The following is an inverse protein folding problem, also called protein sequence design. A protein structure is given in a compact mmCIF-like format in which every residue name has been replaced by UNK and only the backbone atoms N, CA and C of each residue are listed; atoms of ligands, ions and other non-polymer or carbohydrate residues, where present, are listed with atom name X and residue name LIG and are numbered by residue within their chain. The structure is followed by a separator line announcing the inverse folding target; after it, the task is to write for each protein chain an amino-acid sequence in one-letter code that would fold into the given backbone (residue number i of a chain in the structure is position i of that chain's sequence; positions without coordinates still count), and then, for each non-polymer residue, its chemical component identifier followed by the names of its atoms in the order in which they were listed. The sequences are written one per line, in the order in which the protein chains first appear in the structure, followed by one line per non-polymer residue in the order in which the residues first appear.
data_IF_793141031050
#
_entry.id   IF_793141031050
#
_cell.length_a   1.000
_cell.length_b   1.000
_cell.length_c   1.000
_cell.angle_alpha   90.00
_cell.angle_beta   90.00
_cell.angle_gamma   90.00
#
_symmetry.space_group_name_H-M   'P 1'
#
loop_
_entity.id
_entity.type
_entity.pdbx_description
1 polymer ?
#
# COMPACT_ATOMS: atom_id res chain seq x y z
N UNK A 1 3.35 18.14 0.80
CA UNK A 1 2.89 16.96 0.50
C UNK A 1 1.83 16.65 -1.07
N UNK A 2 2.35 15.81 -1.32
CA UNK A 2 0.90 15.51 -3.03
C UNK A 2 0.09 15.02 -2.55
N UNK A 3 -0.93 15.46 -2.81
CA UNK A 3 -2.65 14.55 -2.91
C UNK A 3 -2.23 13.14 -2.98
N UNK A 4 -2.47 12.03 -2.70
CA UNK A 4 -2.43 10.66 -2.76
C UNK A 4 -3.80 10.72 -3.64
N UNK A 5 -3.84 10.34 -4.64
CA UNK A 5 -4.68 9.99 -5.82
C UNK A 5 -4.95 8.79 -5.26
N UNK A 6 -6.34 8.25 -5.31
CA UNK A 6 -6.88 7.31 -4.87
C UNK A 6 -6.67 6.63 -6.86
N UNK A 7 -6.09 5.45 -5.98
CA UNK A 7 -5.87 4.55 -7.83
C UNK A 7 -6.70 3.23 -7.00
N UNK A 8 -7.88 2.53 -8.23
CA UNK A 8 -8.64 1.42 -8.00
C UNK A 8 -7.52 0.43 -9.02
N UNK A 9 -7.51 -0.86 -8.42
CA UNK A 9 -6.97 -2.09 -8.92
C UNK A 9 -8.26 -2.32 -10.31
N UNK A 10 -6.55 -2.43 -11.45
CA UNK A 10 -7.75 -3.17 -12.85
C UNK A 10 -7.87 -4.48 -12.92
N UNK A 11 -7.15 -5.02 -12.01
CA UNK A 11 -7.44 -6.14 -11.83
C UNK A 11 -7.62 -7.05 -10.13
N UNK A 12 -7.98 -7.95 -9.60
CA UNK A 12 -8.14 -8.48 -8.61
C UNK A 12 -6.85 -8.89 -7.83
N UNK A 13 -5.71 -8.87 -8.83
CA UNK A 13 -4.02 -9.50 -8.32
C UNK A 13 -3.06 -8.14 -7.99
N UNK A 14 -4.24 -7.12 -8.39
CA UNK A 14 -2.71 -5.73 -8.33
C UNK A 14 -2.60 -5.11 -7.31
N UNK A 15 -3.42 -5.18 -6.45
CA UNK A 15 -3.39 -4.36 -4.84
C UNK A 15 -2.12 -3.79 -4.53
N UNK A 16 -1.03 -4.72 -4.14
CA UNK A 16 -0.01 -4.29 -4.30
C UNK A 16 0.64 -3.24 -5.17
N UNK A 17 0.38 -3.49 -6.10
CA UNK A 17 0.76 -2.19 -7.46
C UNK A 17 0.23 -0.93 -7.85
N UNK A 18 -1.00 -1.31 -7.16
CA UNK A 18 -1.89 0.03 -6.87
C UNK A 18 -1.56 0.65 -5.48
N UNK A 19 -0.96 0.11 -4.49
CA UNK A 19 -0.46 1.05 -3.55
C UNK A 19 0.58 1.78 -3.74
N UNK A 20 1.67 0.73 -4.28
CA UNK A 20 2.88 1.62 -4.77
C UNK A 20 2.41 2.79 -5.91
N UNK A 21 1.58 2.43 -6.94
CA UNK A 21 1.61 3.95 -7.73
C UNK A 21 0.53 4.65 -7.14
N UNK A 22 0.13 4.38 -5.96
CA UNK A 22 -0.38 5.82 -5.42
C UNK A 22 0.60 6.39 -5.08
N UNK A 23 1.42 5.94 -4.13
CA UNK A 23 2.89 6.51 -3.15
C UNK A 23 3.79 7.46 -4.23
N UNK A 24 3.64 6.60 -5.65
CA UNK A 24 4.76 7.26 -6.36
C UNK A 24 4.05 8.02 -7.40
N UNK A 25 2.27 8.22 -7.61
CA UNK A 25 2.17 9.25 -8.42
C UNK A 25 1.93 8.74 -9.97
N UNK A 26 2.49 7.81 -9.70
CA UNK A 26 1.97 6.90 -11.48
C UNK A 26 0.72 5.78 -11.89
N UNK A 27 0.75 5.35 -12.96
CA UNK A 27 -0.03 4.51 -13.31
C UNK A 27 0.28 3.02 -12.57
N UNK A 28 -0.76 2.02 -12.46
CA UNK A 28 -0.83 0.83 -12.01
C UNK A 28 0.17 -0.07 -13.36
N UNK A 29 0.11 0.23 -14.28
CA UNK A 29 0.90 -0.33 -15.20
C UNK A 29 2.32 0.03 -15.68
N UNK A 30 2.51 1.13 -15.53
CA UNK A 30 3.99 1.47 -15.07
C UNK A 30 4.49 1.00 -14.29
N UNK A 31 3.98 0.72 -12.52
CA UNK A 31 4.34 -0.31 -11.67
C UNK A 31 4.16 -1.93 -12.28
N UNK A 32 3.20 -2.41 -13.00
CA UNK A 32 3.24 -3.62 -13.11
C UNK A 32 4.49 -4.09 -14.00
N UNK A 33 5.18 -3.22 -15.01
CA UNK A 33 6.18 -3.11 -15.82
C UNK A 33 7.61 -3.30 -14.91
N UNK A 34 7.58 -2.25 -13.99
CA UNK A 34 8.56 -2.14 -13.00
C UNK A 34 8.65 -3.61 -11.99
N UNK A 35 7.39 -4.03 -11.16
CA UNK A 35 7.57 -5.48 -10.79
C UNK A 35 7.66 -6.29 -11.63
N UNK A 36 7.78 -6.13 -13.00
CA UNK A 36 7.76 -7.55 -14.10
C UNK A 36 6.50 -8.58 -13.45
N UNK A 37 5.55 -8.01 -12.86
CA UNK A 37 4.49 -9.14 -12.24
C UNK A 37 3.03 -8.25 -12.43
N UNK A 38 2.65 -9.37 -13.32
CA UNK A 38 0.68 -8.72 -13.47
C UNK A 38 -0.05 -9.63 -12.47
N UNK A 39 0.83 -10.61 -11.20
CA UNK A 39 -0.44 -11.57 -10.28
C UNK A 39 -0.02 -10.69 -9.24
N UNK A 40 -0.11 -12.01 -8.44
CA UNK A 40 -0.71 -11.36 -7.02
C UNK A 40 1.07 -11.24 -6.13
N UNK A 41 1.06 -9.94 -5.24
CA UNK A 41 2.41 -9.31 -5.12
C UNK A 41 2.86 -9.87 -3.33
N UNK A 42 4.25 -9.70 -3.45
CA UNK A 42 5.33 -10.20 -2.70
C UNK A 42 5.10 -8.77 -1.72
N UNK A 43 6.17 -9.18 -0.34
CA UNK A 43 6.82 -7.98 0.00
C UNK A 43 8.12 -7.82 -0.80
N UNK A 44 8.49 -8.58 -1.12
CA UNK A 44 9.91 -8.43 -2.43
C UNK A 44 9.75 -7.61 -3.23
N UNK A 45 8.32 -7.67 -4.02
CA UNK A 45 7.87 -6.62 -4.89
C UNK A 45 7.72 -5.55 -5.16
N UNK A 46 7.22 -5.06 -3.52
CA UNK A 46 6.81 -3.84 -3.38
C UNK A 46 7.77 -3.32 -2.75
N UNK A 47 8.83 -3.75 -1.93
CA UNK A 47 10.05 -3.09 -1.64
C UNK A 47 10.80 -2.78 -3.08
N UNK A 48 11.09 -3.75 -3.70
CA UNK A 48 11.79 -3.35 -5.07
C UNK A 48 11.19 -2.32 -6.15
N UNK A 49 9.62 -2.30 -6.16
CA UNK A 49 9.13 -1.03 -6.95
C UNK A 49 9.61 0.27 -5.87
N UNK A 50 9.38 0.25 -4.76
CA UNK A 50 9.56 1.38 -3.75
C UNK A 50 10.53 1.90 -4.32
N UNK A 51 12.04 1.03 -3.97
CA UNK A 51 13.30 1.41 -4.35
C UNK A 51 13.58 2.40 -5.63
N UNK A 52 12.55 1.49 -6.92
CA UNK A 52 12.76 1.83 -7.81
C UNK A 52 12.49 3.63 -8.21
N UNK A 53 10.94 3.59 -7.54
CA UNK A 53 11.00 4.85 -7.16
C UNK A 53 11.66 6.06 -6.38
N UNK A 54 12.49 5.41 -5.66
CA UNK A 54 13.49 6.00 -4.39
C UNK A 54 12.44 6.57 -3.62
N UNK A 55 11.05 5.86 -3.32
CA UNK A 55 10.50 6.24 -1.57
C UNK A 55 10.98 5.22 -0.90
N UNK A 56 11.08 5.95 0.65
CA UNK A 56 11.93 5.57 1.68
C UNK A 56 10.71 4.65 2.74
N UNK A 57 11.37 3.47 3.03
CA UNK A 57 10.57 2.62 3.71
C UNK A 57 11.68 1.65 4.65
N UNK A 58 10.54 1.29 5.47
CA UNK A 58 11.33 0.06 6.48
C UNK A 58 11.73 -0.80 5.94
N UNK A 59 12.82 -1.77 6.30
CA UNK A 59 13.42 -2.54 5.97
C UNK A 59 12.59 -3.97 6.51
N UNK A 60 11.90 -3.98 7.23
CA UNK A 60 11.31 -5.17 7.89
C UNK A 60 9.85 -4.72 8.19
N UNK A 61 8.64 -5.93 7.45
CA UNK A 61 7.30 -5.24 8.04
C UNK A 61 7.34 -5.39 9.62
N UNK A 62 6.49 -4.55 10.05
CA UNK A 62 6.07 -4.26 11.30
C UNK A 62 4.46 -4.93 12.17
N UNK A 63 4.53 -5.80 13.28
CA UNK A 63 3.25 -6.59 13.24
C UNK A 63 2.97 -5.56 14.02
N UNK A 64 1.49 -5.99 13.33
CA UNK A 64 0.02 -4.89 13.96
C UNK A 64 -1.01 -5.67 13.82
N UNK A 65 -2.26 -5.14 14.43
CA UNK A 65 -3.72 -5.29 14.80
C UNK A 65 -4.40 -3.94 14.48
N UNK A 66 -6.04 -4.16 14.57
CA UNK A 66 -6.98 -3.46 14.00
C UNK A 66 -7.08 -2.23 15.36
N UNK A 67 -5.81 -2.21 16.10
CA UNK A 67 -6.07 -1.31 17.65
C UNK A 67 -4.72 -0.80 17.50
N UNK A 68 -3.99 -1.21 16.59
CA UNK A 68 -2.44 -0.79 16.95
C UNK A 68 -2.02 0.52 16.39
N UNK A 69 -1.47 1.43 17.04
CA UNK A 69 -1.10 3.19 16.30
C UNK A 69 -0.58 2.86 15.08
N UNK A 70 -0.37 3.27 13.69
CA UNK A 70 -0.34 3.36 12.34
C UNK A 70 0.48 4.58 12.23
N UNK A 71 1.99 4.71 11.36
CA UNK A 71 2.43 5.42 10.96
C UNK A 71 1.85 6.17 10.18
N UNK A 72 1.91 7.77 9.88
CA UNK A 72 1.38 8.54 9.01
C UNK A 72 0.99 8.04 7.46
N UNK A 73 2.08 7.49 6.94
CA UNK A 73 2.05 6.40 5.77
C UNK A 73 2.34 4.83 6.21
N UNK A 74 2.04 4.20 5.35
CA UNK A 74 1.91 2.77 5.38
C UNK A 74 1.34 2.15 4.57
N UNK A 75 2.04 1.01 3.86
CA UNK A 75 1.52 -0.20 3.21
C UNK A 75 0.85 -1.34 3.89
N UNK A 76 -0.36 -1.54 4.32
CA UNK A 76 -1.39 -2.69 5.31
C UNK A 76 -0.93 -3.59 4.69
N UNK A 77 -0.83 -5.15 5.43
CA UNK A 77 -0.68 -6.81 4.95
C UNK A 77 -2.27 -6.79 6.09
N UNK A 78 -3.30 -6.52 4.90
CA UNK A 78 -4.83 -7.51 5.53
C UNK A 78 -4.81 -8.50 5.49
N UNK A 79 -5.50 -9.69 6.33
CA UNK A 79 -5.92 -11.07 5.88
C UNK A 79 -7.21 -10.64 5.79
N UNK A 80 -8.18 -10.87 4.68
CA UNK A 80 -9.09 -11.02 4.24
C UNK A 80 -9.98 -12.59 4.86
N UNK A 81 -11.44 -13.22 5.02
CA UNK A 81 -11.91 -14.19 5.28
C UNK A 81 -11.49 -15.04 3.85
N UNK A 82 -11.01 -14.76 2.59
CA UNK A 82 -10.65 -16.00 1.44
C UNK A 82 -9.27 -15.32 1.38
N UNK A 83 -8.45 -14.17 1.19
CA UNK A 83 -7.28 -14.02 0.97
C UNK A 83 -6.23 -12.65 1.63
N UNK A 84 -5.31 -13.21 1.11
CA UNK A 84 -3.90 -11.39 1.42
C UNK A 84 -4.56 -10.38 0.84
N UNK A 85 -4.79 -9.09 1.59
CA UNK A 85 -4.94 -8.07 0.48
C UNK A 85 -3.64 -7.14 1.05
N UNK A 86 -3.57 -5.98 0.05
CA UNK A 86 -2.60 -4.87 0.53
C UNK A 86 -3.84 -3.89 0.13
N UNK A 87 -2.97 -2.72 1.29
CA UNK A 87 -4.41 -1.47 1.60
C UNK A 87 -3.27 -0.19 1.67
N UNK A 88 -3.61 0.97 1.14
CA UNK A 88 -2.54 2.00 1.63
C UNK A 88 -2.97 2.75 2.63
N UNK A 89 -2.28 3.13 3.86
CA UNK A 89 -2.58 4.01 4.86
C UNK A 89 -1.93 5.44 4.94
N UNK A 90 -3.22 6.19 4.69
CA UNK A 90 -1.86 7.62 4.87
C UNK A 90 -3.33 8.59 5.45
N UNK A 91 -2.28 9.03 6.63
CA UNK A 91 -3.28 10.20 7.06
C UNK A 91 -4.57 10.31 7.80
N UNK A 92 -4.80 8.93 8.55
CA UNK A 92 -5.84 8.39 8.97
C UNK A 92 -6.70 7.94 8.05
N UNK A 93 -6.34 7.70 6.77
CA UNK A 93 -7.45 7.14 5.74
C UNK A 93 -6.83 5.97 5.10
N UNK A 94 -7.92 4.86 4.45
CA UNK A 94 -7.18 3.72 4.02
C UNK A 94 -7.91 3.74 2.89
N UNK A 95 -7.00 4.12 1.75
CA UNK A 95 -7.03 3.89 0.08
C UNK A 95 -6.80 2.15 -0.03
N UNK A 96 -7.94 1.53 -0.16
CA UNK A 96 -7.91 0.39 -0.34
C UNK A 96 -8.44 0.00 -1.86
N UNK A 97 -6.99 -0.73 -3.11
CA UNK A 97 -7.52 -0.59 -4.37
C UNK A 97 -9.03 -0.98 -4.88
N UNK A 98 -9.30 -2.55 -3.91
CA UNK A 98 -10.60 -2.88 -4.42
C UNK A 98 -11.56 -2.16 -3.89
N UNK A 99 -12.22 -1.81 -2.57
CA UNK A 99 -13.33 -1.31 -1.90
C UNK A 99 -13.00 0.08 -1.94
N UNK A 100 -12.16 0.93 -2.55
CA UNK A 100 -12.35 2.48 -2.45
C UNK A 100 -11.48 3.39 -1.04
N UNK A 101 -11.78 4.67 -1.26
CA UNK A 101 -11.38 5.29 0.29
C UNK A 101 -12.52 5.40 1.21
N UNK A 102 -11.59 4.83 2.41
CA UNK A 102 -12.69 4.89 3.62
C UNK A 102 -11.64 5.36 4.49
N UNK A 103 -12.40 5.91 5.83
CA UNK A 103 -11.85 5.93 7.03
C UNK A 103 -12.21 5.18 8.14
N UNK A 104 -12.46 4.03 8.28
CA UNK A 104 -12.29 3.01 8.68
C UNK A 104 -12.41 1.53 7.81
N UNK A 105 -11.59 0.86 8.25
CA UNK A 105 -11.34 -0.53 8.28
C UNK A 105 -12.23 -1.24 8.38
N UNK A 106 -13.04 -2.00 7.07
CA UNK A 106 -13.85 -3.07 7.37
C UNK A 106 -13.99 -3.71 8.35
N UNK A 107 -15.03 -4.38 9.06
CA UNK A 107 -15.06 -5.90 9.88
C UNK A 107 -14.26 -7.03 9.65
N UNK A 108 -14.49 -7.47 8.47
CA UNK A 108 -13.84 -8.80 8.27
C UNK A 108 -12.37 -8.41 7.98
N UNK A 109 -11.54 -7.32 7.73
CA UNK A 109 -10.47 -7.29 7.60
C UNK A 109 -9.61 -7.21 8.90
N UNK A 110 -8.78 -8.18 8.60
CA UNK A 110 -7.80 -7.97 10.24
C UNK A 110 -6.22 -7.37 9.50
N UNK A 111 -6.09 -6.47 10.35
CA UNK A 111 -4.35 -5.94 9.62
C UNK A 111 -3.63 -7.30 10.84
N UNK A 112 -2.90 -7.33 9.43
CA UNK A 112 -1.55 -8.45 10.14
C UNK A 112 0.14 -8.03 10.69
N UNK A 113 0.44 -6.71 9.54
CA UNK A 113 1.48 -5.90 9.69
C UNK A 113 1.30 -4.81 8.79
N UNK A 114 2.08 -4.10 8.97
CA UNK A 114 2.38 -2.48 8.20
C UNK A 114 4.08 -2.44 7.72
N UNK A 115 4.18 -2.04 5.80
CA UNK A 115 5.42 -1.75 5.87
C UNK A 115 5.19 -0.06 6.40
N UNK A 116 5.92 0.54 6.91
CA UNK A 116 6.02 2.00 7.25
C UNK A 116 6.78 2.93 6.48
N UNK A 117 6.18 3.89 5.39
CA UNK A 117 6.86 4.65 4.90
C UNK A 117 7.43 6.00 4.72
N UNK A 118 8.74 6.01 4.86
CA UNK A 118 9.23 7.19 5.11
C UNK A 118 8.36 8.96 4.19
N UNK A 119 8.00 9.77 4.20
CA UNK A 119 7.52 10.47 3.54
C UNK A 119 8.67 12.06 3.49
N UNK A 120 9.67 11.81 2.94
CA UNK A 120 10.20 13.41 3.71
C UNK A 120 9.31 14.70 3.37
N UNK A 121 8.97 15.02 4.67
CA UNK A 121 8.48 16.40 4.57
C UNK A 121 9.09 17.58 3.87
N UNK A 122 9.96 17.71 3.52
CA UNK A 122 10.89 18.63 2.92
C UNK A 122 10.67 19.03 1.07
N UNK A 123 9.35 18.64 0.62
CA UNK A 123 9.71 19.79 -0.52
C UNK A 123 8.28 20.11 -0.67
N UNK A 124 8.55 21.85 -0.64
CA UNK A 124 8.06 22.51 -0.51
C UNK A 124 8.64 23.38 -1.43
#
# INVERSE_FOLDING_TARGET
MQKINYIKQPTDYLCGQACVAMLAGVTVEEVVSVMNNDKGTGKKDIERALNHYGIRQAKTMTKADNSSVLPKVCILKVLLPKYGHWILYYDGKYYDPEFGLMDELYHKARIQSYLEIFVDEEKI
#
